data_IF_514037683616
#
_entry.id   IF_514037683616
#
_cell.length_a   1.000
_cell.length_b   1.000
_cell.length_c   1.000
_cell.angle_alpha   90.00
_cell.angle_beta   90.00
_cell.angle_gamma   90.00
#
_symmetry.space_group_name_H-M   'P 1'
#
loop_
_entity.id
_entity.type
_entity.pdbx_description
1 polymer ?
#
# COMPACT_ATOMS: atom_id res chain seq x y z
N UNK A 1 2.41 -18.03 -3.49
CA UNK A 1 2.57 -17.30 -4.70
C UNK A 1 2.63 -15.81 -3.93
N UNK A 2 4.36 -15.12 -4.01
CA UNK A 2 4.77 -13.64 -3.61
C UNK A 2 3.48 -12.83 -4.53
N UNK A 3 3.62 -11.90 -3.69
CA UNK A 3 2.95 -10.14 -4.27
C UNK A 3 3.57 -9.61 -5.76
N UNK A 4 2.99 -9.71 -6.71
CA UNK A 4 3.08 -8.93 -7.76
C UNK A 4 3.25 -7.66 -7.67
N UNK A 5 4.64 -6.96 -8.11
CA UNK A 5 4.78 -5.44 -7.59
C UNK A 5 5.11 -4.90 -9.35
N UNK A 6 5.11 -3.20 -8.87
CA UNK A 6 5.73 -2.55 -9.95
C UNK A 6 6.91 -1.35 -9.14
N UNK A 7 7.65 -1.35 -9.47
CA UNK A 7 8.52 -0.25 -8.64
C UNK A 7 8.86 0.63 -9.72
N UNK A 8 8.31 1.67 -9.61
CA UNK A 8 8.30 3.28 -10.30
C UNK A 8 9.05 4.05 -9.97
N UNK A 9 9.90 4.88 -11.02
CA UNK A 9 10.64 5.76 -10.83
C UNK A 9 10.51 6.80 -11.71
N UNK A 10 10.75 8.02 -11.08
CA UNK A 10 10.90 9.58 -12.18
C UNK A 10 12.40 9.63 -12.41
N UNK A 11 12.69 9.02 -13.53
CA UNK A 11 14.27 9.16 -14.04
C UNK A 11 14.72 10.79 -14.14
N UNK A 12 15.67 11.07 -13.61
CA UNK A 12 16.17 12.26 -13.54
C UNK A 12 15.56 13.53 -12.77
N UNK A 13 14.96 13.31 -12.01
CA UNK A 13 13.83 13.36 -11.13
C UNK A 13 14.16 15.08 -10.26
N UNK A 14 15.91 14.39 -9.76
CA UNK A 14 16.59 15.59 -9.28
C UNK A 14 16.83 16.81 -9.76
N UNK A 15 17.17 16.80 -11.21
CA UNK A 15 17.67 17.50 -11.86
C UNK A 15 16.68 18.27 -12.40
N UNK A 16 15.51 17.73 -12.47
CA UNK A 16 14.41 18.42 -12.95
C UNK A 16 14.02 19.45 -11.75
N UNK A 17 13.85 19.09 -10.45
CA UNK A 17 13.50 19.80 -9.26
C UNK A 17 14.80 21.01 -8.87
N UNK A 18 15.88 20.54 -9.27
CA UNK A 18 17.21 21.66 -9.08
C UNK A 18 16.94 22.59 -10.27
N UNK A 19 16.24 22.52 -11.64
CA UNK A 19 16.26 23.28 -12.53
C UNK A 19 15.04 24.38 -12.19
N UNK A 20 13.93 23.93 -11.25
CA UNK A 20 12.88 25.39 -10.73
C UNK A 20 13.42 26.54 -10.05
N UNK A 21 14.96 26.38 -9.61
CA UNK A 21 15.36 27.37 -8.95
C UNK A 21 14.81 27.12 -7.20
N UNK A 22 14.89 28.45 -6.73
CA UNK A 22 14.55 28.15 -4.72
C UNK A 22 12.90 28.03 -4.63
N UNK A 23 12.65 28.81 -5.32
CA UNK A 23 10.73 28.34 -4.63
C UNK A 23 10.19 27.51 -5.33
N UNK A 24 10.79 26.12 -5.29
CA UNK A 24 10.46 25.26 -6.32
C UNK A 24 9.46 24.36 -5.54
N UNK A 25 9.24 24.27 -3.87
CA UNK A 25 8.59 23.47 -3.18
C UNK A 25 6.95 22.98 -3.69
N UNK A 26 6.64 24.10 -3.29
CA UNK A 26 5.05 24.15 -3.65
C UNK A 26 4.77 23.71 -4.99
N UNK A 27 5.86 24.00 -6.24
CA UNK A 27 5.40 23.24 -7.44
C UNK A 27 5.87 22.16 -7.22
N UNK A 28 6.95 21.30 -6.84
CA UNK A 28 7.02 19.82 -7.00
C UNK A 28 6.31 19.20 -6.26
N UNK A 29 5.36 19.61 -5.24
CA UNK A 29 4.53 18.62 -4.28
C UNK A 29 3.03 19.11 -5.33
N UNK A 30 3.15 19.70 -5.82
CA UNK A 30 1.46 19.87 -6.38
C UNK A 30 2.09 18.88 -8.22
N UNK A 31 3.21 18.89 -8.40
CA UNK A 31 3.27 18.02 -9.54
C UNK A 31 2.99 16.63 -9.21
N UNK A 32 4.06 15.73 -7.82
CA UNK A 32 4.10 14.50 -7.17
C UNK A 32 2.47 14.46 -6.75
N UNK A 33 1.72 15.38 -6.75
CA UNK A 33 0.19 14.72 -6.47
C UNK A 33 -0.56 15.04 -7.91
N UNK A 34 -0.42 15.18 -9.00
CA UNK A 34 -0.85 15.07 -10.20
C UNK A 34 -0.53 14.04 -10.66
N UNK A 35 0.95 13.68 -10.40
CA UNK A 35 1.79 12.24 -11.28
C UNK A 35 0.90 10.97 -9.82
N UNK A 36 0.84 10.93 -9.09
CA UNK A 36 0.16 10.18 -8.00
C UNK A 36 -1.35 10.01 -8.23
N UNK A 37 -2.22 10.93 -8.14
CA UNK A 37 -3.35 10.90 -8.98
C UNK A 37 -3.49 10.37 -10.27
N UNK A 38 -2.72 10.81 -11.30
CA UNK A 38 -2.60 9.83 -12.42
C UNK A 38 -2.17 8.11 -12.28
N UNK A 39 -1.28 7.57 -11.36
CA UNK A 39 -1.10 6.53 -11.11
C UNK A 39 -1.90 5.79 -10.16
N UNK A 40 -2.65 6.27 -9.36
CA UNK A 40 -3.99 5.60 -8.73
C UNK A 40 -5.10 5.41 -9.19
N UNK A 41 -5.50 6.19 -10.33
CA UNK A 41 -6.51 5.99 -11.47
C UNK A 41 -6.32 5.31 -12.38
N UNK A 42 -5.11 5.08 -12.75
CA UNK A 42 -4.79 4.49 -13.89
C UNK A 42 -4.63 3.04 -13.57
N UNK A 43 -4.31 2.63 -11.90
CA UNK A 43 -4.03 1.11 -11.22
C UNK A 43 -5.30 0.87 -10.94
N UNK A 44 -5.70 1.69 -10.07
CA UNK A 44 -7.88 1.57 -9.72
C UNK A 44 -8.39 0.88 -10.88
N UNK A 45 -8.20 1.52 -11.95
CA UNK A 45 -9.44 1.03 -13.11
C UNK A 45 -9.36 -0.43 -13.58
N UNK A 46 -7.78 -1.25 -13.33
CA UNK A 46 -7.69 -2.49 -13.19
C UNK A 46 -7.58 -3.52 -12.19
N UNK A 47 -8.13 -3.28 -10.78
CA UNK A 47 -7.48 -3.82 -9.83
C UNK A 47 -6.55 -3.66 -8.87
N UNK A 48 -5.60 -2.89 -9.24
CA UNK A 48 -4.22 -2.14 -8.72
C UNK A 48 -4.15 -1.22 -8.06
N UNK A 49 -3.72 -1.02 -6.85
CA UNK A 49 -2.86 -0.05 -5.74
C UNK A 49 -1.67 0.66 -6.04
N UNK A 50 -1.22 1.91 -5.77
CA UNK A 50 -0.51 2.48 -5.46
C UNK A 50 0.08 3.09 -4.78
N UNK A 51 1.47 2.87 -3.96
CA UNK A 51 1.55 3.61 -2.27
C UNK A 51 2.76 4.47 -3.08
N UNK A 52 2.88 5.21 -2.36
CA UNK A 52 4.33 6.89 -2.60
C UNK A 52 5.06 5.96 -1.66
N UNK A 53 6.62 6.18 -2.41
CA UNK A 53 7.57 6.04 -1.35
C UNK A 53 8.20 7.17 -1.19
N UNK A 54 9.17 7.53 -1.61
CA UNK A 54 9.83 8.96 -1.54
C UNK A 54 9.32 9.71 -2.58
N UNK A 55 8.15 9.67 -3.20
CA UNK A 55 7.24 10.47 -4.36
C UNK A 55 8.07 10.45 -5.80
N UNK A 56 9.04 10.63 -5.75
CA UNK A 56 9.63 10.37 -6.99
C UNK A 56 10.29 8.43 -7.58
N UNK A 57 9.70 7.95 -6.36
CA UNK A 57 9.56 6.25 -6.66
C UNK A 57 8.25 6.08 -6.04
N UNK A 58 7.52 4.89 -6.39
CA UNK A 58 6.09 4.53 -5.96
C UNK A 58 5.97 2.77 -6.12
N UNK A 59 5.33 2.57 -5.14
CA UNK A 59 5.52 1.48 -5.45
C UNK A 59 3.67 0.07 -5.91
N UNK A 60 3.84 0.02 -6.67
CA UNK A 60 2.57 -0.21 -7.57
C UNK A 60 2.03 -1.80 -7.13
N UNK A 61 1.17 -2.41 -6.79
CA UNK A 61 0.63 -2.92 -6.26
C UNK A 61 -0.56 -3.93 -7.50
N UNK A 62 -0.17 -4.87 -7.84
CA UNK A 62 -0.35 -5.26 -9.61
C UNK A 62 -1.11 -7.06 -9.69
N UNK A 63 -1.40 -7.92 -8.44
CA UNK A 63 -1.55 -9.10 -8.60
C UNK A 63 -3.52 -8.52 -8.96
N UNK A 64 -3.36 -9.94 -10.02
CA UNK A 64 -5.09 -10.07 -10.73
C UNK A 64 -5.03 -8.97 -11.83
N UNK A 65 -3.72 -7.85 -12.53
CA UNK A 65 -3.82 -6.62 -12.81
C UNK A 65 -3.14 -7.28 -14.14
N UNK A 66 -3.79 -7.20 -15.43
CA UNK A 66 -3.60 -7.63 -16.27
C UNK A 66 -2.40 -6.96 -17.39
N UNK A 67 -1.65 -7.54 -18.46
CA UNK A 67 0.08 -6.82 -18.35
C UNK A 67 -0.20 -5.62 -19.08
N UNK A 68 -0.93 -5.76 -20.21
CA UNK A 68 -1.03 -4.22 -21.06
C UNK A 68 -1.96 -2.82 -20.35
N UNK A 69 -2.43 -3.06 -18.84
CA UNK A 69 -3.09 -2.11 -17.87
C UNK A 69 -1.54 -1.66 -17.30
N UNK A 70 -0.60 -2.07 -17.18
CA UNK A 70 0.83 -1.71 -16.93
C UNK A 70 1.11 -0.43 -17.67
N UNK A 71 0.83 -1.05 -19.20
CA UNK A 71 1.05 -0.13 -20.24
C UNK A 71 0.64 1.22 -19.98
N UNK A 72 -1.06 1.22 -19.95
CA UNK A 72 -2.11 2.59 -19.66
C UNK A 72 -1.60 3.48 -18.47
N UNK A 73 -1.34 2.33 -16.64
CA UNK A 73 -0.42 3.18 -16.01
C UNK A 73 0.63 4.13 -16.20
N UNK A 74 1.90 3.05 -17.15
CA UNK A 74 3.19 4.02 -17.59
C UNK A 74 2.37 5.31 -18.29
N UNK A 75 1.97 5.46 -19.31
CA UNK A 75 1.21 5.84 -20.29
C UNK A 75 0.31 7.25 -19.66
N UNK A 76 -0.44 7.27 -18.12
CA UNK A 76 -0.84 7.63 -17.49
C UNK A 76 0.13 9.17 -16.92
N UNK A 77 0.95 8.20 -16.06
CA UNK A 77 1.58 8.69 -15.38
C UNK A 77 2.95 9.81 -16.21
N UNK A 78 3.74 9.21 -17.79
CA UNK A 78 4.33 9.87 -18.54
C UNK A 78 3.23 11.05 -18.97
N UNK A 79 2.40 11.33 -19.24
CA UNK A 79 1.81 12.54 -19.54
C UNK A 79 1.69 13.34 -18.56
N UNK A 80 1.56 13.15 -17.30
CA UNK A 80 1.78 13.72 -15.64
C UNK A 80 3.15 14.54 -15.81
N UNK A 81 4.16 13.37 -16.22
CA UNK A 81 5.38 13.97 -15.41
C UNK A 81 5.94 14.64 -16.20
N UNK A 82 6.93 16.07 -15.44
CA UNK A 82 8.14 16.38 -15.97
C UNK A 82 9.20 15.46 -16.86
N UNK A 83 9.47 14.15 -16.47
CA UNK A 83 10.72 13.74 -16.50
C UNK A 83 10.39 12.07 -16.56
N UNK A 84 11.33 11.52 -17.60
CA UNK A 84 10.75 10.46 -17.71
C UNK A 84 10.46 9.27 -17.10
N UNK A 85 9.61 8.73 -17.45
CA UNK A 85 8.66 7.65 -16.20
C UNK A 85 9.72 6.31 -16.51
N UNK A 86 9.71 5.23 -15.82
CA UNK A 86 10.17 3.92 -15.79
C UNK A 86 9.76 2.86 -14.57
N UNK A 87 9.13 2.01 -14.66
CA UNK A 87 8.14 0.97 -14.35
C UNK A 87 9.28 -0.21 -14.60
N UNK A 88 9.63 -1.23 -12.96
CA UNK A 88 9.98 -2.52 -13.22
C UNK A 88 8.79 -3.32 -12.80
N UNK A 89 8.25 -3.71 -13.25
CA UNK A 89 7.37 -5.16 -13.05
C UNK A 89 8.08 -6.56 -12.10
N UNK A 90 7.58 -6.77 -11.34
CA UNK A 90 8.66 -8.36 -10.66
C UNK A 90 7.77 -9.33 -9.30
N UNK A 91 8.22 -9.82 -8.99
CA UNK A 91 7.16 -10.29 -7.64
C UNK A 91 8.58 -10.16 -6.39
N UNK A 92 8.20 -10.28 -4.66
CA UNK A 92 8.48 -10.01 -3.73
C UNK A 92 9.15 -11.07 -3.20
N UNK A 93 9.22 -12.33 -3.83
CA UNK A 93 10.35 -13.15 -3.86
C UNK A 93 11.62 -13.05 -4.17
N UNK A 94 11.89 -12.24 -5.27
CA UNK A 94 12.80 -12.15 -6.06
C UNK A 94 13.66 -10.93 -5.47
N UNK A 95 14.94 -11.48 -5.22
CA UNK A 95 16.37 -10.55 -4.91
C UNK A 95 16.51 -9.08 -5.67
N UNK A 96 16.13 -8.23 -4.81
CA UNK A 96 15.80 -6.69 -5.34
C UNK A 96 14.96 -6.45 -5.96
N UNK A 97 13.51 -7.09 -5.63
CA UNK A 97 12.58 -6.48 -6.39
C UNK A 97 12.35 -4.99 -5.61
N UNK A 98 12.99 -4.37 -4.86
CA UNK A 98 12.70 -3.17 -4.17
C UNK A 98 13.75 -2.36 -5.23
N UNK A 99 14.79 -2.74 -6.03
CA UNK A 99 15.15 -2.05 -6.58
C UNK A 99 14.53 -0.82 -7.56
N UNK A 100 15.02 0.36 -8.20
CA UNK A 100 14.01 1.35 -9.23
C UNK A 100 14.66 0.24 -10.42
N UNK A 101 13.83 1.08 -11.53
CA UNK A 101 14.36 0.69 -13.05
C UNK A 101 15.29 2.10 -13.24
N UNK A 102 15.97 1.43 -14.26
CA UNK A 102 17.20 2.50 -14.84
C UNK A 102 16.90 3.16 -16.52
N UNK A 103 15.83 2.72 -16.85
CA UNK A 103 16.13 2.84 -17.96
C UNK A 103 13.95 2.69 -18.27
N UNK A 104 13.49 4.45 -18.97
CA UNK A 104 12.29 4.51 -19.45
C UNK A 104 11.66 3.63 -20.16
N UNK A 105 10.44 3.38 -19.26
CA UNK A 105 9.57 2.27 -20.08
C UNK A 105 9.14 1.11 -18.96
N UNK A 106 8.62 0.21 -19.66
CA UNK A 106 7.91 -1.19 -18.53
C UNK A 106 9.25 -2.04 -19.04
N UNK A 107 9.57 -2.97 -18.01
CA UNK A 107 10.50 -3.92 -17.52
C UNK A 107 9.96 -4.87 -16.91
N UNK A 108 9.74 -5.93 -17.33
CA UNK A 108 9.44 -7.36 -16.81
C UNK A 108 10.59 -7.94 -16.32
N UNK A 109 11.17 -8.10 -14.99
CA UNK A 109 11.56 -9.16 -14.36
C UNK A 109 11.19 -10.91 -14.62
N UNK A 110 11.88 -11.19 -15.71
CA UNK A 110 11.17 -12.97 -15.69
C UNK A 110 9.88 -12.82 -16.59
N UNK A 111 9.63 -13.72 -16.94
CA UNK A 111 8.03 -14.73 -17.36
C UNK A 111 6.80 -13.93 -16.38
N UNK A 112 5.87 -13.05 -16.70
CA UNK A 112 4.96 -12.60 -15.93
C UNK A 112 4.17 -14.01 -15.45
N UNK A 113 4.62 -14.30 -13.97
CA UNK A 113 3.67 -14.85 -13.03
C UNK A 113 1.99 -15.48 -13.63
N UNK A 114 1.52 -16.15 -13.65
CA UNK A 114 0.22 -16.06 -13.91
C UNK A 114 -0.69 -15.05 -12.98
N UNK A 115 -1.46 -14.20 -13.13
CA UNK A 115 -1.96 -13.30 -12.18
C UNK A 115 -3.28 -14.36 -11.35
N UNK A 116 -2.65 -15.13 -10.41
CA UNK A 116 -2.89 -16.48 -9.70
C UNK A 116 -3.46 -16.18 -8.56
N UNK A 117 -2.26 -15.24 -7.39
CA UNK A 117 -2.28 -14.93 -6.44
C UNK A 117 -3.43 -14.33 -5.60
N UNK A 118 -4.39 -14.37 -4.87
CA UNK A 118 -5.12 -13.74 -3.79
C UNK A 118 -4.37 -13.09 -3.14
N UNK A 119 -4.21 -11.65 -2.99
CA UNK A 119 -3.75 -10.71 -1.88
C UNK A 119 -4.52 -10.53 -0.76
N UNK A 120 -3.85 -10.75 0.11
CA UNK A 120 -4.24 -10.36 1.93
C UNK A 120 -4.25 -8.61 2.18
N UNK A 121 -5.42 -8.28 2.30
CA UNK A 121 -5.13 -6.06 2.85
C UNK A 121 -5.30 -6.30 4.41
N UNK A 122 -4.68 -6.08 4.87
CA UNK A 122 -4.50 -6.06 6.65
C UNK A 122 -4.69 -4.15 6.71
N UNK A 123 -6.05 -4.05 6.91
CA UNK A 123 -6.16 -2.78 7.10
C UNK A 123 -6.49 -2.39 8.80
N UNK A 124 -4.71 -1.18 9.27
CA UNK A 124 -5.20 -1.04 10.61
C UNK A 124 -6.09 0.10 10.72
N UNK A 125 -6.68 0.26 11.46
CA UNK A 125 -7.40 1.42 12.24
C UNK A 125 -7.43 1.81 13.63
N UNK A 126 -6.28 2.97 13.96
CA UNK A 126 -5.85 3.62 15.00
C UNK A 126 -7.42 3.89 16.17
N UNK A 127 -7.74 3.40 16.80
CA UNK A 127 -8.37 3.99 17.81
C UNK A 127 -8.67 5.67 18.64
N UNK A 128 -9.73 6.48 18.45
CA UNK A 128 -9.22 7.27 19.61
C UNK A 128 -8.52 8.11 19.21
N UNK A 129 -8.33 8.06 17.54
CA UNK A 129 -7.22 9.64 17.23
C UNK A 129 -8.37 10.41 17.28
N UNK A 130 -9.17 10.90 16.67
CA UNK A 130 -9.88 12.09 16.74
C UNK A 130 -10.22 12.72 18.05
N UNK A 131 -10.63 11.98 19.24
CA UNK A 131 -10.43 12.29 20.54
C UNK A 131 -9.37 12.62 21.05
N UNK A 132 -8.37 12.14 20.80
CA UNK A 132 -6.70 12.39 21.17
C UNK A 132 -6.19 13.72 20.31
N UNK A 133 -7.00 13.52 19.24
CA UNK A 133 -6.74 15.04 17.98
C UNK A 133 -6.92 16.52 19.10
N UNK A 134 -8.30 16.19 19.86
CA UNK A 134 -8.94 17.21 20.32
C UNK A 134 -8.26 17.59 21.51
N UNK A 135 -7.53 16.68 22.17
CA UNK A 135 -6.74 16.22 23.71
C UNK A 135 -5.51 16.94 23.78
N UNK A 136 -4.66 16.36 22.60
CA UNK A 136 -3.25 16.52 22.27
C UNK A 136 -2.79 17.17 21.06
N UNK A 137 -3.75 17.41 20.29
CA UNK A 137 -3.30 18.78 19.23
C UNK A 137 -3.63 17.33 18.24
N UNK A 138 -3.15 18.03 16.60
CA UNK A 138 -3.07 17.01 15.47
C UNK A 138 -1.68 16.02 15.13
N UNK A 139 -0.98 17.22 15.62
CA UNK A 139 0.59 16.15 15.24
C UNK A 139 0.90 15.27 16.24
N UNK A 140 0.35 14.87 17.65
CA UNK A 140 0.83 13.85 18.58
C UNK A 140 0.58 12.82 17.53
N UNK A 141 -1.08 12.45 17.66
CA UNK A 141 -1.38 11.18 17.13
C UNK A 141 -0.80 10.65 16.07
N UNK A 142 -0.11 11.72 14.83
CA UNK A 142 0.43 11.64 13.09
C UNK A 142 1.59 10.99 13.51
N UNK A 143 2.24 11.62 14.76
CA UNK A 143 3.78 10.79 14.87
C UNK A 143 3.66 9.70 15.18
N UNK A 144 2.39 9.13 16.44
CA UNK A 144 2.39 7.51 16.52
C UNK A 144 1.69 6.94 15.46
N UNK A 145 1.01 7.02 14.51
CA UNK A 145 0.72 6.53 13.48
C UNK A 145 2.50 6.35 12.28
N UNK A 146 3.02 7.20 12.10
CA UNK A 146 4.19 7.62 11.43
C UNK A 146 5.26 6.70 12.63
N UNK A 147 5.10 6.40 13.71
CA UNK A 147 6.29 5.36 14.34
C UNK A 147 5.63 3.92 14.01
N UNK A 148 4.82 3.73 13.87
CA UNK A 148 3.97 2.34 13.56
C UNK A 148 4.13 1.98 12.64
N UNK A 149 4.09 3.17 11.41
CA UNK A 149 4.31 2.70 9.69
C UNK A 149 5.71 2.59 9.32
N UNK A 150 6.64 2.82 10.00
CA UNK A 150 8.35 3.30 10.18
C UNK A 150 8.81 1.35 10.69
N UNK A 151 8.35 1.05 11.60
CA UNK A 151 8.40 -0.26 11.94
C UNK A 151 7.53 -1.49 11.16
N UNK A 152 6.59 -1.09 11.11
CA UNK A 152 5.75 -2.19 10.14
C UNK A 152 6.77 -2.28 8.73
N UNK A 153 7.06 -0.74 7.85
CA UNK A 153 8.52 -0.97 6.92
C UNK A 153 9.24 -1.83 7.36
N UNK A 154 10.11 -1.66 8.58
CA UNK A 154 11.07 -2.49 8.72
C UNK A 154 10.90 -3.78 9.00
N UNK A 155 9.82 -4.60 9.41
CA UNK A 155 9.41 -5.81 10.02
C UNK A 155 8.93 -6.59 8.73
N UNK A 156 8.30 -5.81 7.82
CA UNK A 156 7.07 -6.30 6.78
C UNK A 156 7.78 -6.16 5.65
N UNK A 157 8.54 -5.46 5.12
CA UNK A 157 9.41 -5.24 4.11
C UNK A 157 10.50 -6.43 3.86
N UNK A 158 11.40 -7.39 4.68
CA UNK A 158 12.07 -8.68 4.46
C UNK A 158 11.26 -9.76 4.41
N UNK A 159 10.07 -9.78 4.23
CA UNK A 159 9.12 -10.82 4.23
C UNK A 159 8.52 -10.91 2.63
N UNK A 160 8.70 -9.61 1.84
CA UNK A 160 7.62 -9.31 1.17
C UNK A 160 6.68 -8.85 1.04
N UNK A 161 6.17 -8.27 2.24
CA UNK A 161 5.12 -7.90 2.68
C UNK A 161 5.11 -6.32 2.30
N UNK A 162 4.38 -5.43 1.91
CA UNK A 162 4.22 -4.16 1.25
C UNK A 162 3.23 -3.11 2.27
N UNK A 163 4.13 -2.23 3.30
CA UNK A 163 3.20 -1.87 4.47
C UNK A 163 2.59 -0.60 3.22
N UNK A 164 1.75 0.78 3.67
CA UNK A 164 1.15 1.54 3.10
C UNK A 164 0.56 2.51 4.30
N UNK A 165 0.74 3.89 3.64
CA UNK A 165 0.30 4.99 4.47
C UNK A 165 -1.15 5.00 4.15
N UNK A 166 -2.27 5.00 4.48
CA UNK A 166 -3.61 5.10 3.56
C UNK A 166 -4.19 6.92 3.93
N UNK A 167 -3.21 7.45 4.60
CA UNK A 167 -4.05 8.80 5.36
C UNK A 167 -4.58 8.86 7.07
N UNK A 168 -4.75 9.87 8.00
CA UNK A 168 -4.90 9.66 8.99
C UNK A 168 -4.06 8.90 9.94
N UNK A 169 -5.15 8.21 10.25
CA UNK A 169 -4.66 6.97 11.34
C UNK A 169 -4.92 5.80 10.86
N UNK A 170 -4.86 5.50 9.19
CA UNK A 170 -5.14 4.38 8.70
C UNK A 170 -4.17 3.84 8.07
N UNK A 171 -3.55 2.69 8.18
CA UNK A 171 -2.69 2.24 7.91
C UNK A 171 -3.00 0.65 6.92
N UNK A 172 -2.03 0.22 6.19
CA UNK A 172 -2.27 -1.27 5.47
C UNK A 172 -1.18 -2.13 5.45
N UNK A 173 -0.76 -3.66 5.62
CA UNK A 173 0.15 -4.26 5.20
C UNK A 173 -0.43 -5.13 3.89
N UNK A 174 0.09 -5.15 2.93
CA UNK A 174 -0.12 -5.87 2.14
C UNK A 174 0.93 -7.63 2.04
N UNK A 175 -0.14 -8.59 2.12
CA UNK A 175 0.76 -10.04 2.18
C UNK A 175 -0.10 -10.70 0.93
N UNK A 176 1.02 -12.07 0.15
CA UNK A 176 0.55 -13.10 -0.41
C UNK A 176 -1.19 -14.13 1.06
N UNK A 177 -1.89 -14.21 0.00
CA UNK A 177 -3.06 -14.87 1.37
C UNK A 177 -2.67 -15.92 1.53
N UNK A 178 -2.03 -16.53 1.14
CA UNK A 178 -1.62 -18.09 2.05
C UNK A 178 -0.57 -17.72 3.31
N UNK A 179 -0.23 -16.64 3.39
CA UNK A 179 1.11 -15.91 4.22
C UNK A 179 -0.20 -15.02 5.46
N UNK A 180 -1.43 -15.00 4.99
CA UNK A 180 -2.15 -14.16 5.76
C UNK A 180 -1.80 -14.52 7.55
N UNK A 181 -1.71 -15.42 7.75
CA UNK A 181 -1.33 -15.83 9.24
C UNK A 181 -0.26 -15.10 9.68
N UNK A 182 1.07 -15.52 9.00
CA UNK A 182 1.84 -14.63 9.37
C UNK A 182 2.19 -13.17 9.20
N UNK A 183 1.48 -13.10 8.49
CA UNK A 183 1.12 -11.55 8.35
C UNK A 183 0.36 -10.80 9.57
N UNK A 184 -0.94 -11.42 9.49
CA UNK A 184 -1.64 -10.87 10.93
C UNK A 184 -0.84 -10.62 12.30
N UNK A 185 0.02 -12.13 12.71
CA UNK A 185 0.57 -12.45 13.96
C UNK A 185 1.84 -11.14 13.63
N UNK A 186 2.51 -11.03 12.88
CA UNK A 186 3.16 -9.61 12.43
C UNK A 186 3.04 -8.59 12.90
N UNK A 187 1.46 -7.94 12.68
CA UNK A 187 0.71 -7.20 12.89
C UNK A 187 0.65 -6.69 14.08
N UNK A 188 0.04 -7.84 14.99
CA UNK A 188 -0.53 -8.20 15.85
C UNK A 188 0.70 -7.79 17.09
N UNK A 189 1.87 -8.41 16.68
CA UNK A 189 2.97 -7.88 17.44
C UNK A 189 3.18 -6.54 17.46
N UNK A 190 3.00 -5.56 16.98
CA UNK A 190 3.32 -4.14 16.74
C UNK A 190 2.41 -3.33 17.33
N UNK A 191 1.47 -3.96 17.05
CA UNK A 191 0.25 -2.78 17.89
C UNK A 191 0.27 -3.21 19.27
N UNK A 192 0.59 -4.24 19.91
CA UNK A 192 0.53 -4.71 21.13
C UNK A 192 0.56 -3.75 22.19
N UNK A 193 -0.40 -3.75 23.27
CA UNK A 193 -0.86 -2.68 24.20
C UNK A 193 -2.59 -2.13 23.49
N UNK A 194 -2.93 -2.35 22.91
CA UNK A 194 -4.07 -2.33 22.39
C UNK A 194 -4.33 -1.02 21.46
N UNK A 195 -6.25 -0.77 21.25
CA UNK A 195 -6.25 0.43 20.85
C UNK A 195 -6.24 0.33 18.96
N UNK A 196 -6.55 -0.54 18.51
CA UNK A 196 -6.49 -0.95 17.41
C UNK A 196 -7.74 -1.78 16.73
N UNK A 197 -8.38 -1.76 15.45
CA UNK A 197 -9.00 -2.53 14.66
C UNK A 197 -8.31 -2.76 13.61
N UNK A 198 -8.57 -4.22 13.32
CA UNK A 198 -7.88 -4.76 11.94
C UNK A 198 -9.09 -5.59 11.01
N UNK A 199 -9.17 -4.62 9.74
CA UNK A 199 -9.86 -5.26 9.33
C UNK A 199 -9.19 -5.63 8.09
N UNK A 200 -9.64 -7.36 7.73
CA UNK A 200 -9.10 -8.43 6.36
C UNK A 200 -9.63 -7.95 5.38
N UNK A 201 -8.99 -8.14 4.54
CA UNK A 201 -9.72 -8.42 3.56
C UNK A 201 -8.87 -9.48 2.34
N UNK A 202 -9.45 -10.60 1.56
CA UNK A 202 -8.42 -11.69 0.99
C UNK A 202 -9.03 -11.33 -0.40
N UNK A 203 -8.55 -11.23 -1.60
CA UNK A 203 -8.78 -10.81 -3.00
C UNK A 203 -8.35 -11.16 -4.23
N UNK A 204 -8.07 -11.43 -5.43
CA UNK A 204 -7.43 -11.58 -6.47
C UNK A 204 -6.86 -10.57 -7.22
N UNK A 205 -7.22 -9.25 -6.37
CA UNK A 205 -6.77 -8.23 -6.58
C UNK A 205 -6.45 -7.23 -5.33
N UNK A 206 -5.67 -6.49 -5.74
CA UNK A 206 -5.57 -5.25 -4.29
C UNK A 206 -6.74 -4.49 -4.07
N UNK A 207 -7.41 -4.20 -5.35
CA UNK A 207 -8.23 -3.03 -5.28
C UNK A 207 -9.67 -3.40 -4.29
N UNK A 208 -9.87 -4.91 -4.57
CA UNK A 208 -10.84 -5.77 -3.81
C UNK A 208 -10.26 -5.68 -2.60
N UNK A 209 -8.86 -6.29 -2.63
CA UNK A 209 -9.17 -7.16 -1.29
C UNK A 209 -9.30 -5.88 0.07
N UNK A 210 -8.95 -4.22 -0.13
CA UNK A 210 -8.56 -3.04 0.14
C UNK A 210 -10.25 -3.14 0.59
N UNK A 211 -11.34 -3.15 -0.07
CA UNK A 211 -12.43 -2.90 -0.34
C UNK A 211 -12.85 -3.72 0.88
N UNK A 212 -12.83 -5.22 0.73
CA UNK A 212 -13.10 -5.93 1.50
C UNK A 212 -12.90 -5.73 3.02
N UNK A 213 -11.52 -5.57 3.36
CA UNK A 213 -10.62 -4.92 4.38
C UNK A 213 -11.89 -3.59 5.15
N UNK A 214 -11.83 -3.11 4.44
CA UNK A 214 -12.64 -1.55 4.46
C UNK A 214 -14.23 -1.77 4.97
N UNK A 215 -14.69 -2.81 4.63
CA UNK A 215 -16.23 -3.55 4.57
C UNK A 215 -15.86 -4.26 6.19
N UNK A 216 -14.38 -5.30 6.46
CA UNK A 216 -14.71 -5.71 7.79
C UNK A 216 -14.60 -4.44 8.80
N UNK A 217 -13.80 -3.31 8.59
CA UNK A 217 -13.84 -2.32 9.61
C UNK A 217 -14.87 -1.46 9.84
N UNK A 218 -16.00 -1.52 9.46
CA UNK A 218 -17.10 -1.19 9.13
C UNK A 218 -18.31 -2.36 9.55
N UNK A 219 -18.00 -3.70 10.04
CA UNK A 219 -18.57 -4.43 10.60
C UNK A 219 -17.71 -4.30 12.17
N UNK A 220 -16.97 -4.18 12.20
CA UNK A 220 -16.32 -4.08 13.60
C UNK A 220 -16.52 -2.91 14.44
N UNK A 221 -16.98 -1.67 13.63
CA UNK A 221 -17.47 -0.30 14.05
C UNK A 221 -19.14 -0.61 14.57
N UNK A 222 -20.11 -1.21 14.13
CA UNK A 222 -20.84 -1.98 14.36
C UNK A 222 -21.54 -3.01 15.19
N UNK A 223 -19.89 -3.72 15.68
CA UNK A 223 -19.90 -4.90 16.51
C UNK A 223 -18.97 -4.10 17.49
N UNK A 224 -19.06 -3.35 18.89
CA UNK A 224 -18.38 -3.05 19.59
C UNK A 224 -17.12 -3.83 20.83
N UNK A 225 -17.64 -4.94 20.74
CA UNK A 225 -16.96 -6.61 20.88
C UNK A 225 -15.67 -7.12 20.00
N UNK A 226 -15.50 -6.65 18.64
CA UNK A 226 -14.54 -7.20 18.01
C UNK A 226 -13.57 -5.98 17.55
N UNK A 227 -12.20 -6.58 17.74
CA UNK A 227 -11.20 -5.64 17.20
C UNK A 227 -10.21 -6.16 16.09
N UNK A 228 -10.95 -7.28 15.56
CA UNK A 228 -10.29 -7.98 14.73
C UNK A 228 -11.63 -8.74 13.57
N UNK A 229 -11.74 -8.88 11.99
CA UNK A 229 -12.65 -9.18 11.26
C UNK A 229 -12.34 -9.46 9.88
N UNK A 230 -12.27 -11.29 9.29
CA UNK A 230 -11.21 -10.94 8.04
C UNK A 230 -12.76 -11.04 6.94
N UNK A 231 -12.65 -10.93 5.63
CA UNK A 231 -13.76 -10.85 4.79
C UNK A 231 -12.84 -11.74 3.39
N UNK A 232 -13.03 -13.49 3.20
CA UNK A 232 -12.23 -13.81 2.38
C UNK A 232 -13.13 -14.19 1.43
N UNK A 233 -12.54 -15.20 0.11
CA UNK A 233 -13.18 -15.33 -1.24
C UNK A 233 -14.36 -16.42 -0.93
N UNK A 234 -15.10 -16.53 -1.01
CA UNK A 234 -16.42 -17.06 -1.05
C UNK A 234 -17.39 -17.76 0.19
N UNK A 235 -16.70 -16.94 1.22
CA UNK A 235 -17.23 -17.32 2.81
C UNK A 235 -17.76 -16.33 3.59
N UNK A 236 -18.64 -16.73 4.38
CA UNK A 236 -18.85 -15.41 5.45
C UNK A 236 -17.96 -15.69 6.53
N UNK A 237 -18.32 -14.66 6.99
CA UNK A 237 -17.16 -13.81 8.11
C UNK A 237 -17.29 -14.97 8.81
N UNK A 238 -15.23 -15.04 9.44
CA UNK A 238 -15.20 -15.67 10.42
C UNK A 238 -14.48 -14.54 11.58
N UNK A 239 -15.36 -14.98 12.45
CA UNK A 239 -15.02 -13.94 13.93
C UNK A 239 -13.66 -14.88 14.13
N UNK A 240 -13.03 -13.30 14.67
CA UNK A 240 -11.73 -14.26 15.82
C UNK A 240 -11.78 -12.90 16.95
N UNK A 241 -12.65 -13.12 18.12
CA UNK A 241 -12.12 -12.81 19.35
C UNK A 241 -10.91 -12.65 19.55
N UNK A 242 -10.75 -10.91 20.25
CA UNK A 242 -9.25 -11.22 20.52
C UNK A 242 -8.69 -12.01 21.50
N UNK A 243 -7.89 -12.85 21.56
CA UNK A 243 -7.13 -13.73 22.79
C UNK A 243 -6.95 -12.78 24.11
N UNK A 244 -7.45 -13.24 24.92
CA UNK A 244 -7.12 -12.77 26.16
C UNK A 244 -5.67 -13.54 26.38
N UNK A 245 -4.58 -12.46 26.63
CA UNK A 245 -3.43 -12.66 26.94
C UNK A 245 -4.00 -12.68 28.34
#
# INVERSE_FOLDING_TARGET
MPLLVGVIALLGYREWTESLGYDREWAIQGRQAAIYRAAVEAAALHGGHVIPASHDIMIALLNGVPLRAVESLYKAMSRESPVPVAIRVTSTSRPGWSMPPLEPGVVFDGEPEEPGSEVAAIHIDMNGVSSERLRKGFITPFAEVAKLHARLVEKALPRGYIPGYLGGDNLVVFAPAEELEEALELVQRLIDGGGYKLGVGVAASPREALARAAHALSVIRSRRDLSLYIIGPGEKPALRSPGRC
#
